data_IF_034165011947
#
_entry.id   IF_034165011947
#
_cell.length_a   1.000
_cell.length_b   1.000
_cell.length_c   1.000
_cell.angle_alpha   90.00
_cell.angle_beta   90.00
_cell.angle_gamma   90.00
#
_symmetry.space_group_name_H-M   'P 1'
#
loop_
_entity.id
_entity.type
_entity.pdbx_description
1 polymer ?
#
# COMPACT_ATOMS: atom_id res chain seq x y z
N UNK A 1 34.73 -24.95 -15.37
CA UNK A 1 34.91 -25.01 -14.36
C UNK A 1 34.07 -23.70 -13.66
N UNK A 2 33.01 -23.09 -13.82
CA UNK A 2 32.74 -21.75 -13.27
C UNK A 2 32.88 -21.62 -12.11
N UNK A 3 33.74 -20.53 -11.58
CA UNK A 3 33.86 -20.54 -10.05
C UNK A 3 32.71 -19.50 -9.82
N UNK A 4 32.07 -19.30 -8.73
CA UNK A 4 30.94 -19.19 -8.17
C UNK A 4 31.82 -17.80 -7.71
N UNK A 5 31.28 -16.65 -8.50
CA UNK A 5 31.89 -15.11 -7.99
C UNK A 5 31.42 -15.25 -6.55
N UNK A 6 32.24 -15.45 -5.61
CA UNK A 6 31.73 -15.14 -4.34
C UNK A 6 32.05 -13.53 -4.03
N UNK A 7 30.53 -12.99 -3.69
CA UNK A 7 30.16 -12.02 -3.06
C UNK A 7 31.01 -11.06 -2.58
N UNK A 8 31.62 -9.83 -1.97
CA UNK A 8 32.49 -9.55 -1.16
C UNK A 8 31.37 -8.35 -0.28
N UNK A 9 30.82 -9.27 1.09
CA UNK A 9 29.55 -8.97 1.73
C UNK A 9 29.93 -8.52 3.20
N UNK A 10 29.90 -7.66 3.69
CA UNK A 10 29.98 -6.63 4.35
C UNK A 10 28.95 -6.62 5.60
N UNK A 11 28.36 -7.24 6.94
CA UNK A 11 27.36 -6.96 7.37
C UNK A 11 27.38 -5.77 8.07
N UNK A 12 26.25 -5.42 7.94
CA UNK A 12 26.33 -3.92 8.98
C UNK A 12 25.58 -4.45 10.63
N UNK A 13 25.19 -5.32 10.46
CA UNK A 13 24.45 -5.81 12.10
C UNK A 13 24.58 -6.97 12.30
N UNK A 14 24.13 -7.68 13.36
CA UNK A 14 23.93 -9.28 13.83
C UNK A 14 22.64 -9.46 12.51
N UNK A 15 21.85 -8.34 12.35
CA UNK A 15 20.52 -9.43 11.76
C UNK A 15 20.06 -8.67 11.13
N UNK A 16 20.39 -7.40 10.60
CA UNK A 16 19.69 -7.00 9.14
C UNK A 16 20.75 -6.08 8.90
N UNK A 17 20.85 -6.05 7.25
CA UNK A 17 21.38 -5.26 6.67
C UNK A 17 23.45 -5.84 6.65
N UNK A 18 23.54 -5.76 4.91
CA UNK A 18 25.05 -5.99 4.51
C UNK A 18 25.07 -5.12 3.11
N UNK A 19 26.70 -4.44 3.37
CA UNK A 19 27.34 -3.90 2.22
C UNK A 19 27.23 -4.81 1.19
N UNK A 20 27.10 -4.67 0.08
CA UNK A 20 27.97 -5.79 -1.24
C UNK A 20 29.13 -4.71 -1.35
N UNK A 21 30.21 -4.81 -2.12
CA UNK A 21 31.23 -4.86 -2.35
C UNK A 21 31.73 -4.81 -3.95
N UNK A 22 32.23 -3.96 -4.85
CA UNK A 22 32.87 -4.22 -5.75
C UNK A 22 31.57 -4.93 -6.74
N UNK A 23 30.40 -4.60 -6.73
CA UNK A 23 29.17 -5.28 -7.81
C UNK A 23 28.58 -4.46 -8.34
N UNK A 24 28.48 -4.25 -9.78
CA UNK A 24 27.90 -3.19 -10.83
C UNK A 24 26.57 -3.67 -11.07
N UNK A 25 25.15 -3.07 -10.60
CA UNK A 25 24.66 -3.32 -10.67
C UNK A 25 23.93 -2.45 -12.03
N UNK A 26 24.59 -2.33 -13.23
CA UNK A 26 24.73 -1.18 -14.73
C UNK A 26 24.17 -2.30 -15.19
N UNK A 27 24.78 -4.25 -15.31
CA UNK A 27 25.04 -4.87 -16.36
C UNK A 27 24.11 -6.54 -15.29
N UNK A 28 23.73 -6.72 -17.00
CA UNK A 28 22.90 -8.23 -16.33
C UNK A 28 23.47 -8.92 -15.86
N UNK A 29 22.91 -9.59 -14.86
CA UNK A 29 23.59 -10.82 -13.92
C UNK A 29 23.69 -11.94 -14.83
N UNK A 30 24.88 -12.99 -14.38
CA UNK A 30 24.58 -14.27 -14.52
C UNK A 30 23.71 -15.00 -13.84
N UNK A 31 23.44 -16.02 -13.99
CA UNK A 31 22.38 -17.14 -12.89
C UNK A 31 23.23 -16.75 -12.06
N UNK A 32 24.68 -17.61 -11.90
CA UNK A 32 25.17 -17.56 -10.41
C UNK A 32 24.92 -16.33 -9.59
N UNK A 33 25.50 -14.73 -10.26
CA UNK A 33 25.11 -14.00 -9.72
C UNK A 33 24.08 -13.45 -8.89
N UNK A 34 23.21 -13.69 -10.07
CA UNK A 34 21.58 -13.56 -8.88
C UNK A 34 21.07 -14.79 -8.00
N UNK A 35 21.72 -15.79 -7.89
CA UNK A 35 21.31 -16.52 -6.64
C UNK A 35 22.01 -15.87 -5.43
N UNK A 36 23.18 -16.02 -5.95
CA UNK A 36 24.14 -15.59 -4.95
C UNK A 36 23.68 -14.03 -4.07
N UNK A 37 23.14 -13.00 -4.70
CA UNK A 37 22.53 -11.97 -4.57
C UNK A 37 21.45 -12.29 -3.95
N UNK A 38 20.48 -12.87 -4.20
CA UNK A 38 19.14 -13.95 -3.45
C UNK A 38 19.33 -14.59 -2.14
N UNK A 39 20.36 -15.29 -2.10
CA UNK A 39 20.78 -15.86 -1.37
C UNK A 39 21.38 -14.83 0.07
N UNK A 40 22.21 -14.00 -0.40
CA UNK A 40 22.50 -12.83 0.10
C UNK A 40 20.97 -12.06 0.57
N UNK A 41 20.40 -11.57 -0.52
CA UNK A 41 19.06 -10.63 0.15
C UNK A 41 18.36 -11.29 1.43
N UNK A 42 17.84 -12.78 0.86
CA UNK A 42 17.46 -13.14 2.04
C UNK A 42 18.10 -13.58 3.63
N UNK A 43 18.99 -13.50 3.91
CA UNK A 43 19.81 -13.71 4.59
C UNK A 43 19.88 -12.55 5.44
N UNK A 44 20.70 -11.24 5.04
CA UNK A 44 20.83 -10.07 5.41
C UNK A 44 19.47 -9.32 5.29
N UNK A 45 18.24 -9.46 4.69
CA UNK A 45 16.78 -8.89 4.34
C UNK A 45 17.04 -7.21 3.77
N UNK A 46 18.14 -6.86 3.94
CA UNK A 46 18.89 -5.72 2.64
C UNK A 46 20.07 -5.64 2.26
N UNK A 47 20.36 -5.15 1.52
CA UNK A 47 21.71 -5.41 0.75
C UNK A 47 21.80 -3.64 0.25
N UNK A 48 23.06 -3.28 0.44
CA UNK A 48 23.27 -2.10 0.25
C UNK A 48 24.60 -1.48 -0.87
N UNK A 49 24.60 -1.22 -1.60
CA UNK A 49 25.63 -1.08 -2.54
C UNK A 49 25.84 0.62 -2.84
N UNK A 50 27.61 0.76 -2.75
CA UNK A 50 27.69 2.67 -2.95
C UNK A 50 28.11 3.06 -4.49
N UNK A 51 27.98 3.83 -4.78
CA UNK A 51 28.77 4.15 -5.99
C UNK A 51 28.31 3.59 -6.82
N UNK A 52 26.91 3.81 -7.32
CA UNK A 52 26.16 3.42 -8.77
C UNK A 52 25.90 4.09 -9.58
N UNK A 53 26.44 3.97 -10.64
CA UNK A 53 25.92 5.16 -12.10
C UNK A 53 24.73 4.91 -12.74
N UNK A 54 23.72 4.54 -12.67
CA UNK A 54 22.21 4.07 -13.51
C UNK A 54 21.88 5.07 -13.86
N UNK A 55 21.42 5.11 -15.24
CA UNK A 55 20.36 5.50 -16.06
C UNK A 55 18.88 4.87 -14.90
N UNK A 56 18.02 5.43 -15.36
CA UNK A 56 16.72 5.05 -15.23
C UNK A 56 15.87 3.68 -15.83
N UNK A 57 16.85 3.28 -17.17
CA UNK A 57 16.62 2.08 -17.92
C UNK A 57 17.54 1.00 -17.31
N UNK A 58 18.70 1.24 -16.55
CA UNK A 58 19.13 0.08 -16.11
C UNK A 58 19.02 0.05 -15.19
N UNK A 59 18.53 0.92 -13.99
CA UNK A 59 17.92 0.78 -12.79
C UNK A 59 16.80 -0.70 -13.09
N UNK A 60 15.55 0.08 -14.17
CA UNK A 60 14.24 -0.57 -14.17
C UNK A 60 15.10 -2.08 -15.20
N UNK A 61 15.39 -2.33 -15.66
CA UNK A 61 16.35 -3.21 -16.57
C UNK A 61 16.80 -4.40 -15.37
N UNK A 62 17.55 -4.05 -14.65
CA UNK A 62 18.21 -4.93 -13.01
C UNK A 62 17.32 -4.98 -12.65
N UNK A 63 15.63 -4.08 -12.40
CA UNK A 63 14.70 -4.85 -11.50
C UNK A 63 14.29 -5.94 -11.92
N UNK A 64 14.35 -5.74 -13.55
CA UNK A 64 13.34 -6.83 -14.18
C UNK A 64 13.90 -8.33 -14.07
N UNK A 65 14.99 -8.45 -13.85
CA UNK A 65 15.87 -9.85 -13.44
C UNK A 65 15.44 -10.31 -12.48
N UNK A 66 14.65 -9.52 -11.08
CA UNK A 66 13.35 -10.09 -10.00
C UNK A 66 12.35 -10.39 -9.77
N UNK A 67 11.81 -9.56 -11.11
CA UNK A 67 10.48 -9.19 -11.32
C UNK A 67 9.59 -8.63 -12.16
N UNK A 68 8.86 -8.72 -12.59
CA UNK A 68 7.84 -7.54 -13.46
C UNK A 68 7.69 -6.34 -12.20
N UNK A 69 8.00 -5.10 -12.32
CA UNK A 69 8.28 -3.88 -11.79
C UNK A 69 6.41 -3.47 -12.02
N UNK A 70 6.28 -3.47 -10.59
CA UNK A 70 5.07 -2.38 -10.11
C UNK A 70 4.69 -1.52 -10.67
N UNK A 71 3.60 -0.83 -11.34
CA UNK A 71 4.21 1.02 -11.52
C UNK A 71 2.84 1.36 -10.87
N UNK A 72 2.81 2.01 -9.82
CA UNK A 72 1.71 2.41 -9.02
C UNK A 72 1.13 3.71 -9.77
N UNK A 73 -0.38 3.81 -10.01
CA UNK A 73 -1.04 4.63 -10.13
C UNK A 73 -1.02 5.77 -10.24
N UNK A 74 -1.20 6.28 -8.49
CA UNK A 74 -1.01 7.54 -8.72
C UNK A 74 0.32 8.34 -7.90
N UNK A 75 2.09 7.32 -7.77
CA UNK A 75 3.05 7.94 -7.79
C UNK A 75 3.37 9.12 -9.33
N UNK A 76 3.73 9.42 -9.09
CA UNK A 76 4.99 10.62 -10.28
C UNK A 76 5.97 9.58 -10.66
N UNK A 77 6.25 9.51 -12.09
CA UNK A 77 7.16 8.49 -12.78
C UNK A 77 8.43 9.60 -13.14
N UNK A 78 9.92 8.83 -13.39
CA UNK A 78 10.62 9.12 -14.21
C UNK A 78 10.00 9.11 -16.03
N UNK A 79 10.15 10.20 -16.62
CA UNK A 79 9.87 10.32 -18.05
C UNK A 79 10.48 9.39 -18.66
N UNK A 80 9.33 8.47 -19.53
CA UNK A 80 9.85 7.87 -20.66
C UNK A 80 10.68 6.41 -19.94
N UNK A 81 10.27 6.05 -18.33
CA UNK A 81 10.74 4.81 -17.63
C UNK A 81 9.57 5.16 -16.57
N UNK A 82 7.86 4.83 -17.12
CA UNK A 82 7.25 4.49 -15.98
C UNK A 82 7.59 3.90 -14.79
N UNK A 83 8.24 2.33 -15.05
CA UNK A 83 8.33 1.21 -13.93
C UNK A 83 9.60 2.15 -12.98
N UNK A 84 9.85 3.08 -13.07
CA UNK A 84 10.56 3.75 -12.09
C UNK A 84 9.92 4.95 -11.56
N UNK A 85 9.35 5.11 -9.80
CA UNK A 85 9.12 6.05 -8.97
C UNK A 85 9.53 7.03 -8.83
N UNK A 86 9.71 8.56 -8.95
CA UNK A 86 10.63 9.23 -9.09
C UNK A 86 10.31 9.92 -7.32
N UNK A 87 10.66 9.90 -6.08
CA UNK A 87 10.30 10.11 -5.03
C UNK A 87 10.99 11.93 -4.83
N UNK A 88 10.78 12.65 -5.10
CA UNK A 88 11.52 14.13 -5.19
C UNK A 88 10.47 14.74 -4.33
N UNK A 89 11.25 15.61 -2.98
CA UNK A 89 10.52 16.66 -2.23
C UNK A 89 12.34 17.41 -1.93
N UNK A 90 11.75 18.69 -1.38
CA UNK A 90 12.19 20.41 -1.55
C UNK A 90 11.15 21.26 -1.27
N UNK A 91 11.53 22.02 -1.24
CA UNK A 91 10.97 23.77 -0.55
C UNK A 91 11.34 24.45 -2.43
N UNK A 92 12.29 24.04 -3.01
CA UNK A 92 12.55 24.63 -4.64
C UNK A 92 11.79 23.59 -5.64
N UNK A 93 11.31 22.37 -5.28
CA UNK A 93 10.28 21.09 -5.82
C UNK A 93 8.83 21.61 -5.77
N UNK A 94 8.88 21.22 -4.27
CA UNK A 94 7.35 21.75 -3.80
C UNK A 94 7.05 21.96 -2.86
N UNK A 95 7.06 23.29 -2.53
CA UNK A 95 7.32 24.05 -0.69
C UNK A 95 5.84 23.36 -0.38
N UNK A 96 4.47 23.02 -1.03
CA UNK A 96 3.11 22.41 -0.35
C UNK A 96 3.64 20.68 0.09
N UNK A 97 4.25 20.60 -0.49
CA UNK A 97 4.43 18.50 -0.38
C UNK A 97 5.95 18.57 0.15
N UNK A 98 5.73 17.86 1.81
CA UNK A 98 6.60 17.32 2.62
C UNK A 98 6.47 16.09 2.29
N UNK A 99 7.75 15.32 2.52
CA UNK A 99 8.36 14.25 2.54
C UNK A 99 7.15 13.06 3.42
N UNK A 100 7.04 12.46 3.44
CA UNK A 100 6.47 10.94 3.56
C UNK A 100 6.82 9.92 4.18
N UNK A 101 6.44 8.63 4.05
CA UNK A 101 7.05 7.23 4.74
C UNK A 101 7.58 7.87 6.07
N UNK A 102 7.06 8.27 6.74
CA UNK A 102 7.70 8.10 8.01
C UNK A 102 6.97 7.42 9.31
N UNK A 103 6.79 6.42 8.42
CA UNK A 103 5.80 5.45 9.39
C UNK A 103 6.47 3.84 8.99
N UNK A 104 6.57 2.93 9.92
CA UNK A 104 7.24 1.56 9.76
C UNK A 104 6.45 0.90 8.60
N UNK A 105 6.44 0.84 7.66
CA UNK A 105 5.51 -0.37 6.56
C UNK A 105 6.37 -1.23 5.98
N UNK A 106 5.86 -1.91 4.98
CA UNK A 106 6.06 -2.56 3.89
C UNK A 106 5.70 -2.55 2.74
N UNK A 107 5.94 -1.99 1.45
CA UNK A 107 5.27 -1.74 0.63
C UNK A 107 4.28 -2.65 -0.34
N UNK A 108 3.06 -1.35 -0.56
CA UNK A 108 2.19 -2.54 -1.32
C UNK A 108 1.05 -3.91 -0.73
N UNK A 109 1.22 -4.00 0.92
CA UNK A 109 0.33 -4.89 1.35
C UNK A 109 -1.22 -5.16 0.93
N UNK A 110 -1.21 -3.85 0.41
CA UNK A 110 -2.53 -4.04 -0.31
C UNK A 110 -3.31 -4.15 -1.46
N UNK A 111 -1.55 -5.24 -2.13
CA UNK A 111 -2.20 -5.90 -3.74
C UNK A 111 -2.50 -6.71 -3.23
N UNK A 112 -3.15 -8.00 -4.10
CA UNK A 112 -3.20 -9.37 -4.19
C UNK A 112 -2.11 -9.98 -4.33
N UNK A 113 -1.10 -9.35 -4.76
CA UNK A 113 0.16 -9.89 -5.10
C UNK A 113 1.19 -9.31 -5.02
N UNK A 114 1.52 -8.88 -3.39
CA UNK A 114 2.47 -8.05 -3.16
C UNK A 114 4.04 -8.19 -3.83
N UNK A 115 4.52 -7.04 -3.84
CA UNK A 115 5.74 -6.70 -3.95
C UNK A 115 6.80 -7.54 -2.71
N UNK A 116 7.85 -8.09 -3.87
CA UNK A 116 8.67 -9.14 -2.77
C UNK A 116 10.11 -8.79 -2.73
N UNK A 117 10.30 -7.48 -3.66
CA UNK A 117 11.47 -6.89 -3.53
C UNK A 117 11.18 -5.35 -3.66
N UNK A 118 12.57 -4.54 -3.28
CA UNK A 118 12.22 -3.22 -3.25
C UNK A 118 13.71 -2.86 -3.65
N UNK A 119 13.66 -1.41 -4.48
CA UNK A 119 15.20 -1.23 -4.62
C UNK A 119 14.69 0.47 -5.01
N UNK A 120 15.81 1.05 -4.17
CA UNK A 120 15.72 2.08 -4.06
C UNK A 120 17.17 3.17 -4.74
N UNK A 121 17.04 3.70 -5.30
CA UNK A 121 18.16 4.32 -5.81
C UNK A 121 18.71 5.89 -5.51
N UNK A 122 19.51 6.44 -4.65
CA UNK A 122 19.63 7.58 -4.52
C UNK A 122 20.53 8.35 -5.49
N UNK A 123 19.30 9.62 -5.90
CA UNK A 123 19.81 10.63 -7.02
C UNK A 123 20.40 12.23 -6.56
N UNK A 124 19.53 12.54 -5.76
CA UNK A 124 20.50 13.81 -4.74
C UNK A 124 19.55 13.41 -3.26
N UNK A 125 21.05 13.67 -2.68
CA UNK A 125 21.11 13.37 -0.98
C UNK A 125 21.09 15.00 -0.51
N UNK A 126 20.33 15.09 0.36
CA UNK A 126 20.47 16.20 1.44
C UNK A 126 21.73 16.46 2.17
N UNK A 127 22.10 17.67 2.60
CA UNK A 127 23.53 17.61 3.15
C UNK A 127 23.41 16.88 4.57
N UNK A 128 22.81 16.53 5.45
CA UNK A 128 22.25 15.77 6.25
C UNK A 128 20.62 15.42 6.60
N UNK A 129 20.48 14.39 7.17
CA UNK A 129 19.44 13.75 7.25
C UNK A 129 18.68 12.67 6.09
N UNK A 130 17.57 12.67 5.88
CA UNK A 130 16.61 11.40 4.82
C UNK A 130 17.41 10.53 5.25
N UNK A 131 18.05 9.45 6.09
CA UNK A 131 18.11 8.21 6.66
C UNK A 131 16.90 7.55 6.12
N UNK A 132 17.25 5.95 5.89
CA UNK A 132 16.54 4.83 5.99
C UNK A 132 16.34 3.95 6.95
N UNK A 133 15.46 3.46 7.44
CA UNK A 133 15.26 2.49 8.55
C UNK A 133 14.74 0.89 8.15
N UNK A 134 15.19 0.01 8.50
CA UNK A 134 14.37 -1.31 8.16
C UNK A 134 14.63 -2.59 9.52
N UNK A 135 13.65 -3.03 9.68
CA UNK A 135 13.80 -3.63 10.96
C UNK A 135 13.43 -5.33 10.69
N UNK A 136 13.82 -6.13 10.86
CA UNK A 136 13.98 -7.63 10.71
C UNK A 136 12.85 -8.20 11.27
N UNK A 137 11.67 -8.56 11.05
CA UNK A 137 10.29 -8.83 11.04
C UNK A 137 9.90 -10.38 11.16
N UNK A 138 11.43 -10.61 10.73
CA UNK A 138 11.50 -12.33 11.64
C UNK A 138 12.13 -12.73 12.83
N UNK A 139 13.44 -11.85 12.92
CA UNK A 139 13.93 -11.57 14.59
C UNK A 139 12.72 -10.70 15.65
N UNK A 140 11.72 -9.69 14.96
CA UNK A 140 10.90 -9.29 15.79
C UNK A 140 9.83 -10.48 16.20
N UNK A 141 9.56 -11.34 15.26
CA UNK A 141 8.30 -12.53 15.00
C UNK A 141 9.14 -13.51 16.31
N UNK A 142 10.51 -13.94 16.14
CA UNK A 142 11.25 -14.95 17.29
C UNK A 142 11.24 -14.51 18.38
N UNK A 143 11.81 -12.84 18.59
CA UNK A 143 12.42 -12.50 19.77
C UNK A 143 11.62 -11.68 20.86
N UNK A 144 10.08 -11.73 20.06
CA UNK A 144 8.83 -10.50 20.77
C UNK A 144 7.56 -11.15 21.31
N UNK A 145 7.74 -12.34 20.62
CA UNK A 145 6.15 -12.59 20.58
C UNK A 145 6.17 -13.55 21.74
N UNK A 146 5.70 -14.24 23.14
CA UNK A 146 5.67 -15.58 23.32
C UNK A 146 5.28 -16.54 22.87
N UNK A 147 5.61 -18.04 22.86
CA UNK A 147 5.13 -19.49 21.64
C UNK A 147 3.99 -18.89 21.99
N UNK A 148 3.31 -18.91 22.94
CA UNK A 148 1.66 -18.93 23.15
C UNK A 148 0.93 -17.61 22.04
N UNK A 149 1.68 -15.96 22.36
CA UNK A 149 1.60 -15.25 21.45
C UNK A 149 1.31 -15.94 19.91
N UNK A 150 2.50 -16.56 19.64
CA UNK A 150 2.79 -17.49 18.28
C UNK A 150 1.68 -18.38 17.81
N UNK A 151 1.48 -18.95 18.70
CA UNK A 151 0.47 -19.96 18.26
C UNK A 151 -1.12 -19.63 18.13
N UNK A 152 -1.32 -17.98 18.92
CA UNK A 152 -2.37 -17.18 18.89
C UNK A 152 -2.33 -16.94 17.79
N UNK A 153 -1.58 -16.53 17.34
CA UNK A 153 -1.21 -15.35 15.95
C UNK A 153 -1.84 -15.76 14.40
N UNK A 154 -1.03 -16.94 14.63
CA UNK A 154 -0.66 -18.12 13.76
C UNK A 154 -2.36 -18.60 12.89
N UNK A 155 -3.02 -18.20 13.66
CA UNK A 155 -5.00 -18.90 13.29
C UNK A 155 -5.42 -17.66 13.04
N UNK A 156 -4.94 -16.30 12.81
CA UNK A 156 -5.68 -15.06 12.92
C UNK A 156 -5.37 -14.54 11.11
N UNK A 157 -6.12 -13.98 10.42
CA UNK A 157 -5.73 -13.13 9.22
C UNK A 157 -5.79 -11.83 9.39
N UNK A 158 -5.35 -10.78 8.67
CA UNK A 158 -5.85 -9.78 9.20
C UNK A 158 -5.75 -8.76 7.74
N UNK A 159 -6.91 -7.74 7.32
CA UNK A 159 -7.16 -7.08 6.25
C UNK A 159 -5.93 -5.82 6.09
N UNK A 160 -6.18 -5.98 4.70
CA UNK A 160 -5.01 -4.70 4.39
C UNK A 160 -5.15 -4.03 3.23
N UNK A 161 -5.95 -2.73 3.34
CA UNK A 161 -6.47 -2.05 2.89
C UNK A 161 -5.39 -0.82 1.93
N UNK A 162 -5.79 -0.04 0.66
CA UNK A 162 -5.25 1.04 -0.16
C UNK A 162 -5.60 2.35 0.71
N UNK A 163 -7.04 2.06 0.84
CA UNK A 163 -7.86 3.71 1.50
C UNK A 163 -6.99 4.09 2.90
N UNK A 164 -6.45 2.82 3.29
CA UNK A 164 -5.93 3.25 4.66
C UNK A 164 -4.92 4.06 4.86
N UNK A 165 -3.84 3.97 3.76
CA UNK A 165 -2.73 4.57 3.59
C UNK A 165 -2.96 5.83 2.59
N UNK A 166 -3.94 5.83 1.53
CA UNK A 166 -3.90 6.74 0.54
C UNK A 166 -5.67 6.97 0.66
N UNK A 167 -5.28 8.25 0.76
CA UNK A 167 -6.63 9.40 1.20
C UNK A 167 -7.19 10.28 0.21
N UNK A 168 -8.20 10.73 -0.05
CA UNK A 168 -8.42 11.59 -1.25
C UNK A 168 -8.27 13.12 -0.11
N UNK A 169 -7.53 13.90 -0.43
CA UNK A 169 -7.83 15.39 0.63
C UNK A 169 -8.98 15.99 -0.17
N UNK A 170 -9.52 16.36 1.41
CA UNK A 170 -10.68 16.73 1.07
C UNK A 170 -11.31 18.37 -0.14
N UNK A 171 -10.14 18.65 -0.66
CA UNK A 171 -10.09 19.57 -1.70
C UNK A 171 -9.61 19.05 -2.87
N UNK A 172 -9.82 17.79 -3.32
CA UNK A 172 -9.33 17.37 -4.59
C UNK A 172 -10.15 17.93 -5.79
N UNK A 173 -9.26 17.73 -7.04
CA UNK A 173 -10.17 18.25 -8.45
C UNK A 173 -11.02 16.65 -8.80
N UNK A 174 -11.94 17.13 -9.29
CA UNK A 174 -13.15 16.33 -10.43
C UNK A 174 -11.53 14.99 -10.68
N UNK A 175 -10.71 15.38 -11.70
CA UNK A 175 -9.89 14.27 -12.53
C UNK A 175 -9.40 13.55 -10.95
N UNK A 176 -8.80 14.37 -10.32
CA UNK A 176 -7.83 13.63 -9.15
C UNK A 176 -8.84 12.62 -8.29
N UNK A 177 -10.33 13.11 -8.05
CA UNK A 177 -11.33 12.28 -7.61
C UNK A 177 -11.36 11.10 -8.15
N UNK A 178 -11.63 10.92 -9.99
CA UNK A 178 -12.46 9.42 -10.53
C UNK A 178 -10.88 8.95 -10.30
N UNK A 179 -9.80 9.35 -10.46
CA UNK A 179 -8.80 8.18 -10.52
C UNK A 179 -8.22 7.31 -9.06
N UNK A 180 -9.21 8.53 -7.73
CA UNK A 180 -9.10 7.85 -6.40
C UNK A 180 -9.60 6.86 -6.75
N UNK A 181 -11.39 6.50 -7.30
CA UNK A 181 -12.06 5.98 -6.98
C UNK A 181 -11.69 4.85 -8.04
N UNK A 182 -10.88 4.74 -9.17
CA UNK A 182 -10.23 3.56 -10.23
C UNK A 182 -9.67 2.87 -9.43
N UNK A 183 -8.45 3.54 -8.33
CA UNK A 183 -7.37 3.22 -7.59
C UNK A 183 -8.13 2.12 -6.91
N UNK A 184 -9.19 2.79 -6.03
CA UNK A 184 -9.70 2.13 -4.64
C UNK A 184 -10.38 0.81 -5.68
N UNK A 185 -11.24 0.88 -6.52
CA UNK A 185 -12.40 -0.47 -7.40
C UNK A 185 -11.42 -1.22 -7.49
N UNK A 186 -10.11 -0.98 -8.07
CA UNK A 186 -8.55 -1.88 -8.43
C UNK A 186 -7.91 -2.63 -7.88
N UNK A 187 -7.84 -1.71 -6.39
CA UNK A 187 -7.07 -2.17 -5.19
C UNK A 187 -8.49 -2.65 -4.04
N UNK A 188 -9.00 -3.21 -4.18
CA UNK A 188 -9.93 -4.06 -2.74
C UNK A 188 -9.61 -4.66 -1.94
N UNK A 189 -9.79 -4.57 -0.62
CA UNK A 189 -8.77 -5.04 0.56
C UNK A 189 -8.63 -6.55 0.40
N UNK A 190 -7.33 -6.60 0.72
CA UNK A 190 -7.06 -7.95 0.46
C UNK A 190 -6.78 -8.42 2.56
N UNK A 191 -6.97 -9.92 2.10
CA UNK A 191 -6.57 -10.88 3.85
C UNK A 191 -5.31 -11.28 3.37
N UNK A 192 -4.30 -11.27 4.78
CA UNK A 192 -3.46 -12.17 4.89
C UNK A 192 -2.99 -12.88 6.24
N UNK A 193 -2.74 -13.81 6.32
CA UNK A 193 -2.03 -14.34 7.70
C UNK A 193 -1.47 -13.60 8.30
N UNK A 194 -1.61 -13.34 9.83
CA UNK A 194 -0.85 -12.61 11.04
C UNK A 194 0.74 -12.73 10.74
N UNK A 195 0.85 -14.32 10.63
CA UNK A 195 2.89 -14.83 10.96
C UNK A 195 2.32 -15.58 9.02
N UNK A 196 3.37 -15.09 8.82
CA UNK A 196 3.51 -15.90 7.33
C UNK A 196 5.43 -16.62 7.36
N UNK A 197 5.12 -17.23 5.96
CA UNK A 197 6.06 -17.99 6.27
C UNK A 197 6.90 -17.91 4.70
N UNK A 198 8.18 -17.62 4.86
CA UNK A 198 9.57 -16.69 3.84
C UNK A 198 9.13 -18.32 2.79
N UNK A 199 9.09 -18.26 1.38
CA UNK A 199 9.10 -19.09 0.51
C UNK A 199 10.10 -20.01 0.20
N UNK A 200 11.23 -19.36 0.32
CA UNK A 200 13.03 -20.08 0.27
C UNK A 200 13.45 -20.37 1.82
N UNK A 201 13.61 -19.70 2.75
CA UNK A 201 14.31 -19.65 3.96
C UNK A 201 13.05 -20.23 5.25
N UNK A 202 11.71 -20.30 4.30
CA UNK A 202 10.86 -21.23 5.54
C UNK A 202 10.74 -20.24 7.07
N UNK A 203 11.23 -19.18 6.92
CA UNK A 203 11.28 -18.12 8.29
C UNK A 203 9.54 -17.68 8.39
N UNK A 204 9.60 -17.83 9.59
CA UNK A 204 8.15 -17.33 9.97
C UNK A 204 8.19 -15.99 10.34
N UNK A 205 7.72 -15.04 10.16
CA UNK A 205 7.82 -13.40 10.22
C UNK A 205 6.39 -12.81 10.66
N UNK A 206 6.17 -11.98 11.39
CA UNK A 206 4.65 -11.27 11.71
C UNK A 206 4.99 -10.17 10.56
N UNK A 207 3.36 -10.30 10.08
CA UNK A 207 3.09 -9.50 8.74
C UNK A 207 1.63 -8.94 8.92
N UNK A 208 2.53 -7.85 9.17
CA UNK A 208 1.30 -6.41 9.56
C UNK A 208 2.29 -5.56 9.50
N UNK A 209 0.97 -3.88 9.02
CA UNK A 209 2.14 -2.74 9.18
C UNK A 209 0.90 -1.80 9.52
N UNK A 210 1.51 -0.43 10.37
CA UNK A 210 0.82 0.38 10.69
C UNK A 210 -0.17 1.31 9.29
N UNK A 211 0.16 0.90 8.37
CA UNK A 211 0.03 2.08 7.05
C UNK A 211 -1.15 1.63 6.03
N UNK A 212 -1.23 0.04 6.06
CA UNK A 212 -2.01 -0.78 5.11
C UNK A 212 -3.18 -2.02 6.25
N UNK A 213 -2.46 -2.13 7.22
CA UNK A 213 -3.96 -3.32 7.65
C UNK A 213 -4.72 -2.60 8.89
N UNK A 214 -5.80 -2.96 8.39
CA UNK A 214 -7.00 -1.95 8.69
C UNK A 214 -7.76 -2.91 10.38
N UNK A 215 -7.87 -4.13 9.87
CA UNK A 215 -8.25 -5.49 11.28
C UNK A 215 -7.54 -6.27 11.00
N UNK A 216 -7.96 -7.13 12.16
CA UNK A 216 -7.69 -8.55 12.49
C UNK A 216 -9.33 -9.65 12.33
N UNK A 217 -9.46 -10.34 11.24
CA UNK A 217 -10.48 -10.61 10.64
C UNK A 217 -11.43 -11.38 11.68
N UNK A 218 -11.07 -12.36 12.51
CA UNK A 218 -11.55 -13.00 13.47
C UNK A 218 -11.51 -12.64 15.20
N UNK A 219 -11.10 -11.40 15.27
CA UNK A 219 -11.78 -10.70 16.60
C UNK A 219 -12.67 -9.39 16.35
N UNK A 220 -13.52 -9.49 17.10
CA UNK A 220 -14.00 -8.08 17.42
C UNK A 220 -13.22 -6.47 17.51
N UNK A 221 -13.93 -5.54 17.09
CA UNK A 221 -13.07 -4.39 16.63
C UNK A 221 -12.29 -4.00 17.72
N UNK A 222 -12.66 -3.80 19.11
CA UNK A 222 -12.26 -3.69 20.44
C UNK A 222 -10.62 -4.17 20.81
N UNK A 223 -10.86 -5.42 20.25
CA UNK A 223 -9.57 -6.70 20.56
C UNK A 223 -8.86 -6.39 19.30
N UNK A 224 -9.51 -6.59 18.07
CA UNK A 224 -8.48 -6.35 16.53
C UNK A 224 -7.82 -4.66 17.06
N UNK A 225 -8.51 -3.77 17.57
CA UNK A 225 -7.44 -2.39 17.49
C UNK A 225 -5.95 -2.50 18.53
N UNK A 226 -6.83 -3.03 20.01
CA UNK A 226 -5.86 -3.00 20.62
C UNK A 226 -4.83 -4.08 20.71
N UNK A 227 -4.75 -5.03 19.95
CA UNK A 227 -3.93 -6.04 19.53
C UNK A 227 -3.16 -5.65 18.20
N UNK A 228 -3.38 -4.99 17.46
CA UNK A 228 -2.92 -4.43 16.39
C UNK A 228 -1.79 -3.33 16.50
N UNK A 229 -2.34 -2.62 17.44
CA UNK A 229 -1.53 -1.52 18.34
C UNK A 229 -0.23 -1.84 19.21
N UNK A 230 -0.91 -3.33 19.70
CA UNK A 230 0.40 -3.85 20.75
C UNK A 230 1.41 -4.14 19.49
N UNK A 231 1.39 -5.11 18.51
CA UNK A 231 2.24 -5.57 17.09
C UNK A 231 3.08 -4.45 16.46
N UNK A 232 1.78 -3.26 16.13
CA UNK A 232 2.81 -1.86 15.79
C UNK A 232 3.67 -1.34 16.67
N UNK A 233 3.66 -1.58 17.86
CA UNK A 233 4.42 -0.96 18.93
C UNK A 233 5.95 -1.83 18.91
N UNK A 234 5.64 -3.58 18.40
CA UNK A 234 6.60 -4.30 18.87
C UNK A 234 7.98 -3.44 17.75
N UNK A 235 7.63 -2.97 16.72
CA UNK A 235 8.81 -2.59 15.55
C UNK A 235 9.74 -1.19 16.17
N UNK A 236 8.92 -0.12 17.03
CA UNK A 236 9.57 0.87 17.79
C UNK A 236 10.02 0.31 19.10
N UNK A 237 10.38 -0.54 19.80
CA UNK A 237 10.80 -0.79 21.04
C UNK A 237 12.12 -1.65 20.84
N UNK A 238 13.15 -2.23 19.42
CA UNK A 238 13.76 -2.99 19.31
C UNK A 238 14.92 -2.17 18.02
N UNK A 239 15.43 -1.07 18.53
CA UNK A 239 16.19 -0.76 17.98
C UNK A 239 17.79 -1.56 17.63
N UNK A 240 17.64 -2.86 17.87
CA UNK A 240 18.78 -3.96 18.11
C UNK A 240 18.27 -4.71 16.67
N UNK A 241 17.06 -4.32 16.22
CA UNK A 241 16.99 -5.62 15.10
C UNK A 241 16.89 -4.58 13.92
N UNK A 242 17.16 -3.85 14.10
CA UNK A 242 16.97 -2.31 13.06
C UNK A 242 18.60 -2.17 11.92
N UNK A 243 18.56 -1.84 11.59
CA UNK A 243 20.01 -0.95 10.46
C UNK A 243 19.57 0.38 10.13
N UNK A 244 20.09 1.25 10.53
CA UNK A 244 20.13 2.30 9.84
C UNK A 244 20.83 2.62 8.51
N UNK A 245 20.45 3.49 7.46
CA UNK A 245 21.17 3.67 6.19
C UNK A 245 21.71 5.26 6.44
N UNK A 246 22.31 5.71 6.15
CA UNK A 246 22.92 7.06 5.09
C UNK A 246 23.30 7.04 4.24
N UNK A 247 22.86 7.52 3.38
CA UNK A 247 22.73 7.74 1.76
C UNK A 247 23.44 8.14 1.84
N UNK A 248 24.64 8.21 0.40
CA UNK A 248 25.37 9.04 -0.38
C UNK A 248 24.61 9.02 -1.62
N UNK A 249 24.84 10.44 -2.47
CA UNK A 249 24.23 10.09 -4.04
C UNK A 249 25.02 8.65 -4.40
N UNK A 250 24.51 8.58 -5.62
CA UNK A 250 24.37 7.17 -6.25
C UNK A 250 24.43 5.48 -5.19
N UNK A 251 24.07 5.46 -4.36
CA UNK A 251 23.74 4.73 -3.59
C UNK A 251 22.40 3.94 -4.40
N UNK A 252 22.35 2.80 -3.76
CA UNK A 252 21.32 1.49 -4.43
C UNK A 252 21.61 0.82 -2.92
N UNK A 253 19.77 0.39 -2.88
CA UNK A 253 20.11 -0.52 -1.72
C UNK A 253 18.59 -2.00 -2.31
N UNK A 254 18.44 -3.00 -1.86
CA UNK A 254 17.89 -3.83 -2.69
C UNK A 254 17.30 -4.44 -0.97
N UNK A 255 15.70 -4.48 -0.92
CA UNK A 255 15.40 -5.45 0.68
C UNK A 255 14.13 -6.55 0.27
N UNK A 256 13.80 -7.17 1.42
CA UNK A 256 12.98 -7.93 0.99
C UNK A 256 11.75 -8.00 1.73
N UNK A 257 10.73 -7.47 0.95
CA UNK A 257 9.87 -6.79 1.62
C UNK A 257 9.16 -7.57 1.78
N UNK A 258 9.22 -8.87 2.10
CA UNK A 258 8.38 -9.88 2.78
C UNK A 258 8.45 -9.90 4.41
N UNK A 259 10.08 -9.42 4.52
CA UNK A 259 10.42 -9.77 5.87
C UNK A 259 11.00 -8.73 6.41
N UNK A 260 11.12 -7.62 5.90
CA UNK A 260 10.93 -6.45 6.80
C UNK A 260 10.31 -5.63 6.73
N UNK A 261 9.97 -4.24 7.49
CA UNK A 261 8.94 -3.19 7.19
C UNK A 261 10.44 -1.65 7.34
N UNK A 262 10.15 -1.02 6.39
CA UNK A 262 11.11 0.49 6.78
C UNK A 262 10.53 1.58 6.64
N UNK A 263 11.29 2.72 7.30
CA UNK A 263 10.84 3.77 7.87
C UNK A 263 11.90 4.78 7.08
N UNK A 264 11.30 5.83 6.25
CA UNK A 264 12.25 6.95 5.67
C UNK A 264 12.15 8.24 6.86
N UNK A 265 13.09 8.74 6.89
CA UNK A 265 13.73 9.64 7.94
C UNK A 265 13.24 11.53 7.41
N UNK A 266 12.05 11.99 7.74
CA UNK A 266 11.54 13.41 7.36
C UNK A 266 12.10 14.31 7.96
N UNK A 267 13.49 14.38 8.05
CA UNK A 267 14.79 15.36 9.20
C UNK A 267 14.74 15.64 7.98
N UNK A 268 14.90 16.26 6.63
CA UNK A 268 15.86 17.07 6.11
C UNK A 268 15.16 18.01 5.19
N UNK A 269 13.73 18.05 5.27
CA UNK A 269 13.15 19.48 5.45
C UNK A 269 13.58 20.88 5.28
N UNK A 270 14.33 21.75 4.77
CA UNK A 270 13.50 21.99 3.32
C UNK A 270 14.54 21.51 2.25
N UNK A 271 15.64 20.61 2.69
CA UNK A 271 16.48 20.64 1.44
C UNK A 271 15.82 19.29 0.08
N UNK A 272 16.43 19.73 -0.54
CA UNK A 272 16.18 18.70 -2.33
C UNK A 272 16.31 17.33 -1.90
N UNK A 273 15.67 16.11 -1.55
CA UNK A 273 16.32 14.76 -1.88
C UNK A 273 15.24 14.16 -3.15
N UNK A 274 15.80 13.35 -3.72
CA UNK A 274 15.19 12.96 -4.49
C UNK A 274 15.31 10.98 -4.95
N UNK A 275 14.97 10.16 -4.93
CA UNK A 275 15.33 8.97 -4.78
C UNK A 275 14.15 8.06 -6.28
N UNK A 276 14.81 7.18 -6.34
CA UNK A 276 14.27 6.13 -7.68
C UNK A 276 13.92 4.90 -6.74
N UNK A 277 12.64 4.71 -7.01
CA UNK A 277 12.14 3.37 -6.57
C UNK A 277 11.62 2.83 -7.72
N UNK A 278 11.57 1.07 -8.16
CA UNK A 278 11.55 -0.17 -8.44
C UNK A 278 11.23 -0.67 -7.20
N UNK A 279 9.64 -1.15 -7.39
CA UNK A 279 9.44 -2.58 -6.66
C UNK A 279 8.63 -3.69 -7.38
N UNK A 280 9.13 -4.86 -6.69
CA UNK A 280 9.32 -5.99 -7.82
C UNK A 280 7.79 -6.66 -7.36
N UNK A 281 7.20 -7.52 -8.49
CA UNK A 281 5.78 -8.36 -8.18
C UNK A 281 6.63 -9.75 -8.69
N UNK A 282 5.92 -10.77 -7.78
CA UNK A 282 7.09 -11.98 -7.55
C UNK A 282 6.71 -12.48 -8.98
N UNK A 283 7.51 -13.45 -10.03
CA UNK A 283 7.17 -14.51 -11.11
C UNK A 283 6.56 -15.90 -10.40
N UNK A 284 5.59 -16.68 -11.09
CA UNK A 284 5.07 -17.76 -10.69
C UNK A 284 4.80 -17.96 -9.27
N UNK A 285 5.08 -19.13 -8.62
CA UNK A 285 4.71 -19.88 -7.55
C UNK A 285 5.10 -19.06 -6.13
N UNK A 286 6.55 -17.83 -6.49
CA UNK A 286 6.98 -17.75 -5.43
C UNK A 286 6.38 -16.77 -4.51
N UNK A 287 5.23 -17.18 -3.93
CA UNK A 287 4.20 -16.43 -3.32
C UNK A 287 4.03 -17.23 -2.26
N UNK A 288 3.57 -16.65 -0.17
CA UNK A 288 3.78 -17.40 0.80
C UNK A 288 2.65 -17.92 0.48
N UNK A 289 3.10 -19.64 1.10
CA UNK A 289 1.95 -20.95 0.30
C UNK A 289 1.34 -21.17 1.00
N UNK A 290 0.25 -20.04 1.64
CA UNK A 290 -1.25 -20.21 1.98
C UNK A 290 -2.42 -19.22 1.97
N UNK A 291 -3.09 -20.18 1.90
CA UNK A 291 -4.75 -20.05 1.03
C UNK A 291 -5.15 -18.71 0.68
N UNK A 292 -5.00 -18.09 -0.66
CA UNK A 292 -5.91 -16.75 -0.70
C UNK A 292 -6.85 -16.85 -0.25
N UNK A 293 -7.65 -15.91 0.64
CA UNK A 293 -8.51 -15.31 1.03
C UNK A 293 -8.96 -13.93 0.24
N UNK A 294 -8.59 -13.77 -0.70
CA UNK A 294 -9.29 -12.46 -1.40
C UNK A 294 -10.39 -13.05 -1.19
N UNK A 295 -11.30 -11.79 -0.58
CA UNK A 295 -12.56 -11.64 -0.80
C UNK A 295 -12.76 -10.89 -2.27
N UNK A 296 -12.97 -11.41 -3.46
CA UNK A 296 -13.33 -11.08 -4.62
C UNK A 296 -14.57 -10.63 -3.72
N UNK A 297 -14.89 -9.60 -3.83
CA UNK A 297 -16.18 -9.15 -2.98
C UNK A 297 -17.54 -9.44 -4.09
N UNK A 298 -17.82 -11.18 -4.01
CA UNK A 298 -18.82 -11.61 -4.09
C UNK A 298 -19.42 -11.12 -2.82
N UNK A 299 -20.46 -10.65 -2.87
CA UNK A 299 -21.79 -10.40 -3.11
C UNK A 299 -22.28 -8.89 -3.04
N UNK A 300 -21.90 -7.98 -3.30
CA UNK A 300 -21.81 -6.56 -2.91
C UNK A 300 -21.29 -5.37 -3.83
N UNK A 301 -22.15 -4.65 -4.51
CA UNK A 301 -21.78 -3.30 -5.21
C UNK A 301 -21.78 -2.40 -4.35
N UNK A 302 -20.28 -1.53 -3.78
CA UNK A 302 -20.26 -0.56 -3.54
C UNK A 302 -20.67 0.95 -4.26
N UNK A 303 -21.44 1.46 -4.01
CA UNK A 303 -21.98 2.74 -4.64
C UNK A 303 -21.56 4.09 -3.23
N UNK A 304 -20.24 4.69 -3.98
CA UNK A 304 -19.96 6.20 -3.28
C UNK A 304 -20.68 6.93 -4.15
N UNK A 305 -21.76 7.81 -2.67
CA UNK A 305 -22.70 8.75 -2.71
C UNK A 305 -22.30 10.31 -2.39
N UNK A 306 -22.13 10.80 -3.08
CA UNK A 306 -21.67 11.92 -3.19
C UNK A 306 -22.62 13.15 -2.93
N UNK A 307 -22.56 14.41 -1.96
CA UNK A 307 -23.24 15.09 -2.41
C UNK A 307 -22.59 16.74 -2.53
N UNK A 308 -23.40 17.49 -3.67
CA UNK A 308 -22.77 19.01 -3.66
C UNK A 308 -23.18 19.62 -2.40
N UNK A 309 -22.16 20.19 -1.90
CA UNK A 309 -22.43 21.41 -1.12
C UNK A 309 -22.79 22.93 -1.62
N UNK A 310 -24.10 23.21 -2.08
CA UNK A 310 -23.97 24.60 -2.68
C UNK A 310 -24.01 25.66 -2.06
N UNK A 311 -22.69 26.29 -1.47
CA UNK A 311 -22.79 27.52 -0.98
C UNK A 311 -22.98 29.21 -2.08
N UNK A 312 -24.41 29.44 -1.96
CA UNK A 312 -24.55 30.56 -3.14
C UNK A 312 -23.90 31.39 -3.49
N UNK A 313 -23.08 31.78 -2.08
CA UNK A 313 -21.76 32.94 -1.86
C UNK A 313 -20.02 32.51 -2.59
N UNK A 314 -20.48 31.32 -3.06
CA UNK A 314 -18.41 31.07 -3.53
C UNK A 314 -18.26 30.77 -5.16
N UNK A 315 -17.59 30.90 -5.62
CA UNK A 315 -17.19 31.16 -7.50
C UNK A 315 -17.28 29.65 -7.55
N UNK A 316 -17.96 29.28 -8.59
CA UNK A 316 -18.47 27.78 -9.20
C UNK A 316 -17.03 26.92 -8.96
N UNK A 317 -15.64 27.34 -9.14
CA UNK A 317 -14.76 27.24 -9.21
C UNK A 317 -14.11 26.18 -7.85
N UNK A 318 -14.97 26.81 -6.13
CA UNK A 318 -14.57 26.80 -5.08
C UNK A 318 -15.52 26.13 -4.26
N UNK A 319 -16.50 25.14 -5.33
CA UNK A 319 -17.65 24.62 -4.61
C UNK A 319 -16.91 23.25 -4.03
N UNK A 320 -17.02 22.81 -2.81
CA UNK A 320 -16.33 21.28 -2.47
C UNK A 320 -17.87 20.38 -2.72
N UNK A 321 -16.77 19.25 -2.94
CA UNK A 321 -17.57 17.98 -2.77
C UNK A 321 -17.09 17.05 -1.13
N UNK A 322 -18.46 16.73 -0.53
CA UNK A 322 -18.51 15.88 0.50
C UNK A 322 -19.14 14.41 0.40
N UNK A 323 -17.78 13.17 0.65
CA UNK A 323 -18.77 12.06 0.79
C UNK A 323 -19.78 12.08 1.89
N UNK A 324 -21.24 11.51 2.11
CA UNK A 324 -21.79 11.79 2.76
C UNK A 324 -22.67 10.33 3.47
N UNK A 325 -22.56 9.53 2.41
CA UNK A 325 -22.95 8.06 3.05
C UNK A 325 -22.03 7.09 1.99
N UNK A 326 -22.27 6.11 2.33
CA UNK A 326 -21.99 4.42 1.81
C UNK A 326 -22.99 3.67 1.76
N UNK A 327 -23.21 2.81 1.01
CA UNK A 327 -24.44 2.07 0.13
C UNK A 327 -23.71 0.69 -0.29
N UNK A 328 -24.26 -0.22 0.61
CA UNK A 328 -24.00 -1.33 -0.31
C UNK A 328 -25.40 -2.67 -0.88
N UNK A 329 -25.12 -2.48 -2.28
CA UNK A 329 -26.40 -3.96 -2.84
C UNK A 329 -25.84 -4.91 -3.49
N UNK A 330 -26.95 -5.84 -3.11
CA UNK A 330 -26.43 -7.14 -3.48
C UNK A 330 -26.64 -7.15 -4.99
N UNK A 331 -25.46 -8.05 -5.55
CA UNK A 331 -25.86 -8.30 -6.87
C UNK A 331 -26.35 -9.07 -7.20
N UNK A 332 -27.84 -9.17 -8.01
CA UNK A 332 -28.69 -10.22 -8.50
C UNK A 332 -27.83 -10.40 -9.91
N UNK A 333 -27.57 -11.87 -9.98
CA UNK A 333 -27.30 -12.14 -11.16
C UNK A 333 -28.12 -12.27 -11.98
N UNK A 334 -28.46 -11.49 -13.37
CA UNK A 334 -29.06 -11.40 -14.52
C UNK A 334 -28.58 -10.67 -15.84
N UNK A 335 -28.60 -10.60 -16.96
CA UNK A 335 -27.87 -10.00 -17.79
C UNK A 335 -28.72 -8.08 -17.91
N UNK A 336 -29.28 -7.25 -17.19
CA UNK A 336 -29.92 -6.07 -17.28
C UNK A 336 -29.09 -4.89 -17.87
N UNK A 337 -29.33 -4.53 -19.14
CA UNK A 337 -29.19 -2.83 -19.37
C UNK A 337 -29.06 -2.07 -18.56
N UNK A 338 -28.18 -1.05 -17.50
CA UNK A 338 -28.73 -0.26 -16.99
C UNK A 338 -28.61 1.11 -17.95
N UNK A 339 -29.86 1.58 -17.82
CA UNK A 339 -30.00 3.35 -18.34
C UNK A 339 -30.65 4.43 -17.47
N UNK A 340 -29.34 5.03 -16.77
CA UNK A 340 -29.41 6.41 -16.39
C UNK A 340 -30.89 7.12 -16.67
N UNK A 341 -31.58 7.71 -15.81
CA UNK A 341 -32.91 8.96 -16.03
C UNK A 341 -32.05 9.74 -15.04
N UNK A 342 -32.28 11.11 -15.12
CA UNK A 342 -32.28 12.11 -14.33
C UNK A 342 -33.55 12.74 -13.98
N UNK A 343 -34.28 12.10 -12.81
CA UNK A 343 -35.36 13.06 -12.40
C UNK A 343 -34.69 14.23 -11.47
N UNK A 344 -35.02 15.33 -12.29
CA UNK A 344 -35.33 16.45 -11.28
C UNK A 344 -36.54 16.54 -10.44
N UNK A 345 -36.33 15.61 -9.08
CA UNK A 345 -37.91 16.29 -8.42
C UNK A 345 -38.29 17.82 -8.24
N UNK A 346 -39.79 18.14 -8.49
CA UNK A 346 -40.04 19.71 -8.03
C UNK A 346 -39.71 19.69 -6.57
N UNK A 347 -38.72 20.37 -5.62
CA UNK A 347 -39.26 20.49 -4.18
C UNK A 347 -40.08 21.93 -4.29
N UNK A 348 -40.95 21.39 -3.49
CA UNK A 348 -42.21 22.52 -3.05
C UNK A 348 -40.99 23.81 -2.37
N UNK A 349 -41.22 24.89 -2.84
CA UNK A 349 -40.86 26.56 -2.44
C UNK A 349 -41.82 26.14 -0.71
N UNK A 350 -40.59 25.98 -0.03
CA UNK A 350 -41.17 27.03 1.46
C UNK A 350 -40.35 27.97 1.91
N UNK A 351 -40.78 28.99 1.65
CA UNK A 351 -39.46 30.56 2.00
C UNK A 351 -38.69 30.57 3.21
N UNK A 352 -37.47 29.86 3.46
CA UNK A 352 -36.35 30.53 4.16
C UNK A 352 -35.32 30.22 4.15
N UNK A 353 -34.05 31.83 3.93
CA UNK A 353 -32.69 30.73 3.58
C UNK A 353 -31.93 30.24 4.60
N UNK A 354 -32.09 29.07 4.11
CA UNK A 354 -31.07 28.61 4.44
C UNK A 354 -30.47 27.26 3.66
N UNK A 355 -29.37 26.90 3.44
CA UNK A 355 -28.75 26.08 2.42
C UNK A 355 -29.41 24.67 1.13
N UNK A 356 -29.07 25.26 0.12
CA UNK A 356 -30.12 24.11 -0.98
C UNK A 356 -29.00 22.83 -0.89
N UNK A 357 -29.56 21.87 -0.45
CA UNK A 357 -28.85 20.20 -0.74
C UNK A 357 -29.88 19.86 -1.66
N UNK A 358 -29.28 19.62 -3.15
CA UNK A 358 -29.76 18.51 -3.83
C UNK A 358 -29.54 17.25 -3.94
N UNK A 359 -30.51 16.67 -3.56
CA UNK A 359 -30.72 14.95 -3.06
C UNK A 359 -30.37 14.56 -4.98
N UNK A 360 -29.73 13.74 -5.09
CA UNK A 360 -29.92 13.16 -6.27
C UNK A 360 -30.48 11.74 -5.90
N UNK A 361 -31.75 11.26 -5.99
CA UNK A 361 -32.07 9.82 -6.04
C UNK A 361 -32.19 9.15 -7.58
N UNK A 362 -31.21 8.23 -7.41
CA UNK A 362 -31.40 7.00 -8.84
C UNK A 362 -32.48 5.72 -8.19
N UNK A 363 -33.77 5.68 -8.70
CA UNK A 363 -35.06 4.77 -8.57
C UNK A 363 -34.40 3.87 -9.50
N UNK A 364 -34.26 2.42 -8.94
CA UNK A 364 -34.50 1.62 -9.68
C UNK A 364 -36.10 0.89 -10.75
N UNK A 365 -35.77 1.17 -11.84
CA UNK A 365 -36.58 0.58 -12.56
C UNK A 365 -36.32 -0.83 -12.95
N UNK A 366 -37.81 -1.77 -12.09
CA UNK A 366 -37.49 -2.90 -12.56
C UNK A 366 -38.61 -3.36 -13.41
N UNK A 367 -37.98 -3.94 -14.82
CA UNK A 367 -39.09 -4.54 -15.67
C UNK A 367 -39.09 -6.07 -15.42
N UNK A 368 -40.56 -6.55 -15.22
CA UNK A 368 -41.19 -7.09 -14.45
C UNK A 368 -40.47 -8.85 -15.62
N UNK A 369 -40.03 -9.99 -14.91
CA UNK A 369 -40.18 -11.41 -15.71
C UNK A 369 -40.69 -12.40 -14.22
N UNK A 370 -41.58 -12.71 -14.58
CA UNK A 370 -42.39 -13.81 -13.65
C UNK A 370 -41.47 -15.13 -12.95
N UNK A 371 -41.21 -15.17 -11.93
CA UNK A 371 -42.39 -16.74 -10.81
C UNK A 371 -41.00 -16.70 -9.99
N UNK A 372 -41.96 -16.75 -8.88
CA UNK A 372 -41.95 -17.62 -7.36
C UNK A 372 -41.05 -18.78 -7.19
N UNK A 373 -40.03 -18.57 -5.71
CA UNK A 373 -40.13 -19.29 -4.90
C UNK A 373 -39.39 -18.81 -3.67
N UNK A 374 -39.50 -18.61 -2.02
CA UNK A 374 -38.94 -19.03 -0.98
C UNK A 374 -38.55 -17.68 0.11
N UNK A 375 -39.32 -17.76 0.50
CA UNK A 375 -39.48 -16.73 1.58
C UNK A 375 -38.03 -17.26 2.91
N UNK A 376 -37.34 -15.87 3.48
CA UNK A 376 -37.41 -15.67 5.14
C UNK A 376 -36.18 -14.79 4.86
N UNK A 377 -36.20 -13.38 4.97
CA UNK A 377 -36.03 -12.10 5.80
C UNK A 377 -36.69 -10.99 5.74
N UNK A 378 -37.66 -11.02 6.99
CA UNK A 378 -38.54 -9.73 7.38
C UNK A 378 -37.50 -9.07 8.36
N UNK A 379 -36.72 -8.29 7.95
CA UNK A 379 -36.82 -6.43 9.27
C UNK A 379 -36.10 -5.85 8.24
N UNK A 380 -36.41 -5.14 7.79
CA UNK A 380 -35.70 -3.94 7.62
C UNK A 380 -36.14 -2.51 8.51
N UNK A 381 -35.97 -2.52 9.77
CA UNK A 381 -35.99 -1.39 10.71
C UNK A 381 -36.13 -0.25 9.85
N UNK A 382 -36.68 0.67 9.76
CA UNK A 382 -36.49 1.89 9.59
C UNK A 382 -35.68 2.95 10.37
N UNK A 383 -34.33 3.01 9.92
CA UNK A 383 -33.44 3.79 10.38
C UNK A 383 -33.94 5.13 10.24
N UNK A 384 -34.53 5.68 11.57
CA UNK A 384 -34.38 7.48 11.38
C UNK A 384 -33.46 8.09 11.28
N UNK A 385 -33.62 9.13 10.71
CA UNK A 385 -31.67 9.39 10.69
C UNK A 385 -32.51 11.27 10.99
N UNK A 386 -32.28 11.30 12.81
CA UNK A 386 -32.48 12.86 13.05
C UNK A 386 -31.05 13.76 12.92
N UNK A 387 -31.33 14.75 12.57
CA UNK A 387 -30.31 15.24 12.64
C UNK A 387 -30.39 16.54 12.88
N UNK A 388 -29.68 17.07 14.02
CA UNK A 388 -28.93 18.55 14.54
C UNK A 388 -28.75 19.56 14.24
#
# INVERSE_FOLDING_TARGET
>A
MSGSQQLNIEPLTCTIGAIVHNFDLSRPLTSDQKHALEDALYKYHVLFFRKQNLTPEQQRDFAFQFGQPYVHPTHKHVAGCPEVTNFEFGIDVNPNEKPGADTWHTDGKFLVNPPIIGMLYARIIPKQGGDTLWVNMVEVYKQNLSNEMKQFLSKLTAEHSFEKNYKLPINSNPADIEKYIKAVKDNPPVNYQLICEHPHTKEKYLYTDKIYTTKINELNKEESDLLLKYLFSLVNKRPELTCRWQWNENDVCLWDERTTQHYGAPDYWPQHRQMYRCIHLPYGDEYCSQERVALAGSDFQRQLVFSRVEDSARPVNQRRLSIISEVYYPIEHEESRYESTINEAPVQAESNKRRRQILFTVEPIIISSTYTKMAHFRNIERIQIMII
#
